data_IF_111464038522
#
_entry.id   IF_111464038522
#
_cell.length_a   1.000
_cell.length_b   1.000
_cell.length_c   1.000
_cell.angle_alpha   90.00
_cell.angle_beta   90.00
_cell.angle_gamma   90.00
#
_symmetry.space_group_name_H-M   'P 1'
#
loop_
_entity.id
_entity.type
_entity.pdbx_description
1 polymer ?
#
# COMPACT_ATOMS: atom_id res chain seq x y z
N UNK A 1 -0.97 -36.77 -4.85
CA UNK A 1 -1.56 -35.92 -3.38
C UNK A 1 -1.91 -34.84 -3.60
N UNK A 2 -2.81 -34.71 -2.76
CA UNK A 2 -4.35 -33.37 -3.26
C UNK A 2 -3.73 -32.22 -2.29
N UNK A 3 -3.10 -30.86 -2.98
CA UNK A 3 -3.44 -29.71 -2.19
C UNK A 3 -4.14 -29.53 -1.50
N UNK A 4 -4.22 -29.42 0.20
CA UNK A 4 -5.16 -28.64 0.55
C UNK A 4 -5.03 -27.72 0.76
N UNK A 5 -6.36 -26.74 -0.24
CA UNK A 5 -7.12 -25.50 -0.29
C UNK A 5 -6.74 -25.00 1.59
N UNK A 6 -5.66 -24.11 1.33
CA UNK A 6 -5.67 -23.35 3.12
C UNK A 6 -7.29 -22.41 3.47
N UNK A 7 -8.26 -23.31 3.85
CA UNK A 7 -9.48 -22.56 4.22
C UNK A 7 -8.89 -21.57 5.69
N UNK A 8 -8.56 -20.31 5.24
CA UNK A 8 -8.10 -19.34 6.36
C UNK A 8 -9.09 -18.13 5.93
N UNK A 9 -11.07 -18.78 6.24
CA UNK A 9 -12.07 -17.99 6.46
C UNK A 9 -12.45 -18.59 7.99
N UNK A 10 -12.29 -18.72 9.30
CA UNK A 10 -11.91 -18.74 10.35
C UNK A 10 -12.08 -17.18 11.01
N UNK A 11 -13.05 -16.95 10.96
CA UNK A 11 -13.87 -15.77 11.72
C UNK A 11 -13.60 -16.20 13.23
N UNK A 12 -12.71 -15.44 13.98
CA UNK A 12 -12.91 -15.93 15.53
C UNK A 12 -14.43 -16.21 15.98
N UNK A 13 -14.30 -17.15 16.70
CA UNK A 13 -15.57 -17.66 17.27
C UNK A 13 -15.79 -16.88 17.85
N UNK A 14 -16.66 -15.84 17.84
CA UNK A 14 -16.93 -14.65 19.02
C UNK A 14 -18.58 -15.65 19.84
N UNK A 15 -18.36 -15.34 21.06
CA UNK A 15 -19.33 -15.79 21.93
C UNK A 15 -20.95 -15.81 21.47
N UNK A 16 -21.63 -16.50 21.06
CA UNK A 16 -23.00 -16.85 20.85
C UNK A 16 -23.90 -15.63 21.99
N UNK A 17 -23.43 -15.03 22.48
CA UNK A 17 -24.19 -13.75 23.67
C UNK A 17 -23.83 -12.31 22.64
N UNK A 18 -25.04 -11.88 23.01
CA UNK A 18 -25.29 -10.59 21.72
C UNK A 18 -24.26 -9.40 22.30
N UNK A 19 -23.85 -8.68 21.85
CA UNK A 19 -22.84 -7.51 22.29
C UNK A 19 -23.97 -6.65 23.12
N UNK A 20 -23.08 -5.92 24.65
CA UNK A 20 -23.57 -5.26 25.11
C UNK A 20 -23.98 -4.24 25.06
N UNK A 21 -25.06 -2.95 25.11
CA UNK A 21 -25.84 -2.12 24.92
C UNK A 21 -24.82 -1.23 24.70
N UNK A 22 -23.92 -0.83 25.79
CA UNK A 22 -23.44 -0.03 26.05
C UNK A 22 -21.96 0.18 25.08
N UNK A 23 -21.46 -1.51 24.71
CA UNK A 23 -20.75 -1.48 22.98
C UNK A 23 -20.96 -0.97 22.24
N UNK A 24 -22.64 -1.57 22.03
CA UNK A 24 -23.87 -0.50 20.81
C UNK A 24 -23.46 0.46 20.78
N UNK A 25 -23.56 1.07 22.05
CA UNK A 25 -23.60 3.02 22.01
C UNK A 25 -22.40 3.38 21.73
N UNK A 26 -21.11 3.01 22.03
CA UNK A 26 -19.45 2.94 21.47
C UNK A 26 -19.51 3.21 20.11
N UNK A 27 -19.75 1.94 19.49
CA UNK A 27 -19.90 1.88 18.13
C UNK A 27 -20.64 2.29 16.93
N UNK A 28 -22.33 2.92 17.98
CA UNK A 28 -22.67 3.88 17.51
C UNK A 28 -22.65 5.49 17.62
N UNK A 29 -21.54 5.91 18.29
CA UNK A 29 -20.98 7.26 18.65
C UNK A 29 -20.03 7.16 17.87
N UNK A 30 -19.14 6.81 17.00
CA UNK A 30 -18.13 6.47 16.39
C UNK A 30 -18.92 6.45 15.05
N UNK A 31 -19.68 5.90 14.73
CA UNK A 31 -20.53 5.82 13.67
C UNK A 31 -20.98 7.15 12.96
N UNK A 32 -21.85 7.69 14.25
CA UNK A 32 -22.70 9.09 13.83
C UNK A 32 -21.54 10.19 14.17
N UNK A 33 -20.07 10.31 14.86
CA UNK A 33 -19.07 10.95 14.72
C UNK A 33 -19.84 12.09 15.87
N UNK A 34 -20.48 11.56 16.96
CA UNK A 34 -20.71 11.97 18.19
C UNK A 34 -19.78 11.81 19.41
N UNK A 35 -18.65 12.83 19.59
CA UNK A 35 -18.42 12.87 20.01
C UNK A 35 -18.68 13.24 21.63
N UNK A 36 -19.26 13.90 21.86
CA UNK A 36 -20.11 13.61 23.21
C UNK A 36 -20.46 12.40 23.44
N UNK A 37 -20.71 11.78 23.45
CA UNK A 37 -21.90 10.34 23.30
C UNK A 37 -20.35 9.57 23.34
N UNK A 38 -19.44 9.78 22.48
CA UNK A 38 -18.15 8.88 22.31
C UNK A 38 -17.22 8.84 23.47
N UNK A 39 -17.04 10.27 24.60
CA UNK A 39 -16.75 10.03 25.85
C UNK A 39 -17.34 9.99 26.90
N UNK A 40 -18.93 10.10 26.84
CA UNK A 40 -19.25 9.81 27.74
C UNK A 40 -19.55 8.21 27.88
N UNK A 41 -19.67 7.57 26.71
CA UNK A 41 -19.51 5.85 26.71
C UNK A 41 -18.00 5.53 27.22
N UNK A 42 -16.94 6.38 26.54
CA UNK A 42 -15.47 5.53 27.22
C UNK A 42 -15.62 5.87 28.70
N UNK A 43 -16.11 7.08 29.27
CA UNK A 43 -16.20 7.50 30.85
C UNK A 43 -16.92 6.34 31.92
N UNK A 44 -17.94 5.59 31.00
CA UNK A 44 -18.84 4.46 31.56
C UNK A 44 -17.98 3.49 32.01
N UNK A 45 -16.67 3.27 31.30
CA UNK A 45 -15.88 2.46 31.52
C UNK A 45 -15.91 0.83 30.46
N UNK A 46 -16.77 1.34 29.29
CA UNK A 46 -16.94 0.22 28.70
C UNK A 46 -15.30 0.07 27.74
N UNK A 47 -15.21 -1.54 27.59
CA UNK A 47 -14.20 -2.14 26.73
C UNK A 47 -14.36 -1.46 25.47
N UNK A 48 -13.19 -0.41 25.32
CA UNK A 48 -13.15 0.29 23.78
C UNK A 48 -12.94 -0.95 22.71
N UNK A 49 -11.64 -1.90 22.90
CA UNK A 49 -11.27 -3.04 22.64
C UNK A 49 -12.44 -3.92 21.76
N UNK A 50 -13.67 -4.00 22.54
CA UNK A 50 -14.71 -4.60 22.10
C UNK A 50 -15.12 -4.88 20.58
N UNK A 51 -15.18 -6.11 19.93
CA UNK A 51 -15.30 -5.88 18.56
C UNK A 51 -16.89 -5.86 18.54
N UNK A 52 -17.59 -5.30 17.20
CA UNK A 52 -18.88 -5.35 16.63
C UNK A 52 -19.42 -6.99 17.03
N UNK A 53 -20.10 -7.23 17.19
CA UNK A 53 -20.68 -8.88 16.94
C UNK A 53 -22.22 -8.83 17.08
N UNK A 54 -22.79 -9.38 16.18
CA UNK A 54 -24.23 -9.59 15.78
C UNK A 54 -24.53 -10.88 15.55
N UNK A 55 -24.79 -11.82 16.34
CA UNK A 55 -24.99 -13.38 15.91
C UNK A 55 -26.33 -13.69 14.79
N UNK A 56 -27.39 -12.57 15.75
CA UNK A 56 -29.07 -12.49 14.88
C UNK A 56 -28.42 -12.27 13.54
N UNK A 57 -27.55 -11.16 13.16
CA UNK A 57 -27.69 -10.80 11.84
C UNK A 57 -26.15 -10.24 11.20
N UNK A 58 -24.96 -11.45 11.16
CA UNK A 58 -24.33 -11.20 10.57
C UNK A 58 -23.57 -10.31 9.60
N UNK A 59 -23.21 -9.84 10.03
CA UNK A 59 -22.18 -8.28 8.82
C UNK A 59 -20.72 -8.32 8.50
N UNK A 60 -20.68 -7.20 7.90
CA UNK A 60 -19.65 -6.58 7.50
C UNK A 60 -18.46 -6.17 8.81
N UNK A 61 -19.53 -5.64 9.24
CA UNK A 61 -18.82 -5.19 10.73
C UNK A 61 -18.45 -5.92 11.80
N UNK A 62 -18.56 -7.49 11.61
CA UNK A 62 -18.95 -8.31 12.51
C UNK A 62 -17.00 -8.24 12.61
N UNK A 63 -16.29 -8.27 14.08
CA UNK A 63 -15.10 -8.15 14.33
C UNK A 63 -14.30 -7.46 14.70
N UNK A 64 -14.92 -6.17 13.69
CA UNK A 64 -14.38 -4.75 13.58
C UNK A 64 -14.87 -3.87 14.81
N UNK A 65 -13.54 -2.87 15.52
CA UNK A 65 -13.35 -2.65 16.73
C UNK A 65 -13.73 -1.17 16.20
N UNK A 66 -14.43 -0.15 17.20
CA UNK A 66 -14.57 1.29 16.73
C UNK A 66 -13.86 1.90 16.78
N UNK A 67 -12.17 1.61 16.71
CA UNK A 67 -11.19 2.47 16.40
C UNK A 67 -11.11 2.33 15.12
N UNK A 68 -11.28 1.00 14.60
CA UNK A 68 -11.47 0.70 12.44
C UNK A 68 -12.53 1.08 12.41
N UNK A 69 -13.52 1.89 12.75
CA UNK A 69 -14.54 2.04 11.74
C UNK A 69 -13.59 3.74 11.93
N UNK A 70 -14.13 4.37 13.27
CA UNK A 70 -13.35 5.31 13.15
C UNK A 70 -11.94 5.76 12.15
N UNK A 71 -11.37 4.89 11.72
CA UNK A 71 -10.34 5.27 11.08
C UNK A 71 -10.90 5.07 9.33
N UNK A 72 -12.06 4.24 9.33
CA UNK A 72 -12.58 3.82 7.65
C UNK A 72 -13.24 5.56 7.53
N UNK A 73 -13.65 5.54 8.01
CA UNK A 73 -15.00 7.01 8.34
C UNK A 73 -14.03 8.19 8.25
N UNK A 74 -12.87 8.38 8.63
CA UNK A 74 -11.37 9.35 8.68
C UNK A 74 -11.96 10.48 10.10
N UNK A 75 -12.91 9.60 11.12
CA UNK A 75 -13.24 10.77 12.48
C UNK A 75 -11.93 10.69 13.12
N UNK A 76 -10.80 11.69 12.45
CA UNK A 76 -9.65 12.15 13.32
C UNK A 76 -9.59 12.52 15.09
N UNK A 77 -10.71 13.09 15.43
CA UNK A 77 -10.38 13.19 16.84
C UNK A 77 -11.36 12.13 17.56
N UNK A 78 -12.07 11.22 17.33
CA UNK A 78 -12.80 9.88 17.07
C UNK A 78 -11.58 9.18 17.36
N UNK A 79 -11.16 8.73 16.56
CA UNK A 79 -9.65 8.57 16.62
C UNK A 79 -8.76 8.38 17.72
N UNK A 80 -8.42 9.67 17.44
CA UNK A 80 -7.37 10.26 18.92
C UNK A 80 -8.45 10.28 20.33
N UNK A 81 -9.45 9.87 20.58
CA UNK A 81 -10.49 9.90 22.15
C UNK A 81 -10.13 8.52 22.49
N UNK A 82 -10.32 7.33 21.26
CA UNK A 82 -9.77 6.19 21.32
C UNK A 82 -8.54 5.78 22.10
N UNK A 83 -7.73 6.51 20.75
CA UNK A 83 -6.31 5.94 21.33
C UNK A 83 -5.85 6.45 22.97
N UNK A 84 -5.99 7.86 22.89
CA UNK A 84 -6.16 8.32 24.56
C UNK A 84 -7.09 7.23 25.90
N UNK A 85 -7.74 6.44 25.29
CA UNK A 85 -9.05 5.85 25.83
C UNK A 85 -8.24 4.16 26.16
N UNK A 86 -6.90 4.06 25.78
CA UNK A 86 -5.92 3.07 25.24
C UNK A 86 -6.98 2.30 24.53
N UNK A 87 -7.14 2.43 23.72
CA UNK A 87 -7.60 1.54 22.48
C UNK A 87 -6.24 0.89 21.35
N UNK A 88 -5.98 -0.31 21.80
CA UNK A 88 -5.06 -1.49 21.19
C UNK A 88 -5.15 -1.25 19.82
N UNK A 89 -3.59 -1.09 18.55
CA UNK A 89 -3.89 -1.30 17.74
C UNK A 89 -4.20 -2.46 16.96
N UNK A 90 -4.89 -3.48 17.86
CA UNK A 90 -4.76 -4.80 17.65
C UNK A 90 -6.19 -5.17 17.85
N UNK A 91 -7.20 -6.01 16.62
CA UNK A 91 -8.27 -6.56 16.65
C UNK A 91 -8.22 -7.95 17.07
N UNK A 92 -9.05 -8.32 17.62
CA UNK A 92 -9.32 -9.65 17.77
C UNK A 92 -8.82 -10.79 16.85
N UNK A 93 -7.75 -11.42 17.13
CA UNK A 93 -7.25 -12.37 15.67
C UNK A 93 -6.23 -11.39 14.68
N UNK A 94 -5.74 -10.26 14.81
CA UNK A 94 -4.87 -9.19 14.15
C UNK A 94 -4.07 -8.72 14.28
N UNK A 95 -3.01 -8.90 13.35
CA UNK A 95 -1.70 -8.43 13.69
C UNK A 95 -1.44 -6.89 13.45
N UNK A 96 -0.69 -6.16 14.46
CA UNK A 96 -0.51 -4.62 14.27
C UNK A 96 -0.65 -3.89 12.80
N UNK A 97 0.20 -4.35 11.91
CA UNK A 97 0.28 -3.49 10.54
C UNK A 97 -1.39 -3.54 9.95
N UNK A 98 -2.26 -4.34 10.29
CA UNK A 98 -3.49 -4.04 9.52
C UNK A 98 -3.99 -2.71 10.16
N UNK A 99 -4.09 -2.05 10.98
CA UNK A 99 -4.69 -0.35 11.24
C UNK A 99 -3.69 0.26 10.60
N UNK A 100 -3.01 0.35 10.40
CA UNK A 100 -1.63 1.29 9.36
C UNK A 100 -2.29 0.84 8.69
N UNK A 101 -2.15 -0.11 7.78
CA UNK A 101 -2.36 -0.60 6.18
C UNK A 101 -3.70 -0.25 6.16
N UNK A 102 -4.84 0.00 7.09
CA UNK A 102 -6.10 0.45 6.94
C UNK A 102 -6.09 2.00 6.66
N UNK A 103 -5.69 2.53 7.69
CA UNK A 103 -5.31 3.96 7.36
C UNK A 103 -4.97 4.40 6.56
N UNK A 104 -3.37 3.92 6.02
CA UNK A 104 -3.23 4.11 4.52
C UNK A 104 -3.72 3.66 3.18
N UNK A 105 -4.55 2.87 3.08
CA UNK A 105 -5.49 2.36 2.07
C UNK A 105 -7.09 3.15 1.78
N UNK A 106 -7.09 3.88 2.66
CA UNK A 106 -7.84 5.06 2.61
C UNK A 106 -7.32 6.54 2.68
N UNK A 107 -6.14 6.70 2.77
CA UNK A 107 -5.24 7.54 2.59
C UNK A 107 -5.02 8.46 3.60
N UNK A 108 -5.52 8.51 4.87
CA UNK A 108 -5.55 8.74 5.97
C UNK A 108 -4.58 9.66 6.83
N UNK A 109 -3.82 10.52 5.83
CA UNK A 109 -2.43 11.21 6.97
C UNK A 109 -2.71 11.46 7.64
N UNK A 110 -3.83 12.03 7.98
CA UNK A 110 -3.46 12.86 9.99
C UNK A 110 -4.00 11.39 10.92
N UNK A 111 -3.96 10.71 10.72
CA UNK A 111 -4.75 9.20 11.43
C UNK A 111 -3.39 8.51 11.09
N UNK A 112 -3.10 8.19 10.24
CA UNK A 112 -1.41 7.61 10.37
C UNK A 112 -0.46 8.44 10.90
N UNK A 113 -0.53 9.99 11.29
CA UNK A 113 0.34 10.55 12.14
C UNK A 113 0.12 10.27 13.34
N UNK A 114 -1.31 9.89 14.05
CA UNK A 114 -2.41 9.79 15.29
C UNK A 114 -1.16 8.61 15.99
N UNK A 115 -1.35 7.57 14.51
CA UNK A 115 -1.19 6.20 14.93
C UNK A 115 0.29 5.73 15.11
N UNK A 116 1.47 6.85 14.67
CA UNK A 116 2.95 6.77 15.14
C UNK A 116 3.02 7.18 16.26
N UNK A 117 2.07 8.21 16.71
CA UNK A 117 2.54 8.83 17.98
C UNK A 117 1.79 8.23 19.20
N UNK A 118 1.21 6.88 18.66
CA UNK A 118 0.40 6.26 19.88
C UNK A 118 1.30 4.80 19.54
N UNK A 119 2.24 4.75 19.00
CA UNK A 119 3.55 3.60 19.21
C UNK A 119 3.56 2.71 18.71
N UNK A 120 2.50 2.99 17.03
CA UNK A 120 1.86 2.02 16.17
C UNK A 120 3.72 1.78 15.20
N UNK A 121 4.27 0.33 15.32
CA UNK A 121 5.46 0.46 14.44
C UNK A 121 4.74 0.68 12.93
N UNK A 122 5.48 1.84 12.57
CA UNK A 122 4.96 2.17 10.71
C UNK A 122 6.03 1.58 10.01
N UNK A 123 7.04 0.64 10.44
CA UNK A 123 8.02 -0.48 9.17
C UNK A 123 7.62 -1.70 9.86
N UNK A 124 6.39 -2.33 10.16
CA UNK A 124 5.76 -3.17 10.22
C UNK A 124 5.21 -3.26 8.64
N UNK A 125 5.42 -5.02 8.95
CA UNK A 125 5.21 -5.71 7.69
C UNK A 125 3.93 -6.74 7.43
N UNK A 126 3.15 -6.66 6.34
CA UNK A 126 2.14 -7.77 6.03
C UNK A 126 2.81 -9.52 5.85
N UNK A 127 1.89 -10.11 5.49
CA UNK A 127 2.29 -11.43 5.26
C UNK A 127 2.99 -11.63 3.63
N UNK A 128 3.38 -10.87 3.04
CA UNK A 128 4.16 -10.55 1.83
C UNK A 128 5.26 -10.04 1.89
N UNK A 129 5.69 -9.09 3.23
CA UNK A 129 6.67 -8.39 3.48
C UNK A 129 6.47 -7.26 3.30
N UNK A 130 5.10 -7.12 2.81
CA UNK A 130 5.07 -5.11 1.98
C UNK A 130 4.75 -4.11 3.37
N UNK A 131 5.45 -3.29 3.84
CA UNK A 131 5.28 -2.29 4.01
C UNK A 131 3.93 -1.57 3.74
N UNK A 132 3.72 -0.44 4.68
CA UNK A 132 2.74 0.89 4.85
C UNK A 132 3.30 1.77 3.11
N UNK A 133 4.08 1.79 2.81
CA UNK A 133 4.60 2.79 1.67
C UNK A 133 4.25 1.61 0.91
N UNK A 134 4.52 0.27 0.46
CA UNK A 134 4.19 -0.67 -0.92
C UNK A 134 2.42 -0.37 -1.06
N UNK A 135 1.90 -0.45 0.33
CA UNK A 135 0.26 -0.67 0.35
C UNK A 135 -0.40 0.88 -0.53
N UNK A 136 0.19 1.83 0.02
CA UNK A 136 0.01 3.77 -0.81
C UNK A 136 0.89 3.47 -1.97
N UNK A 137 1.56 2.88 -2.07
CA UNK A 137 2.29 2.71 -3.51
C UNK A 137 1.94 1.94 -4.99
N UNK A 138 0.98 1.23 -4.34
CA UNK A 138 -0.10 0.50 -5.72
C UNK A 138 -1.59 0.78 -5.16
N UNK A 139 -1.95 1.75 -4.73
CA UNK A 139 -3.52 2.04 -4.60
C UNK A 139 -3.99 3.05 -5.55
N UNK A 140 -4.06 3.09 -6.26
CA UNK A 140 -4.49 3.77 -7.49
C UNK A 140 -5.81 4.44 -6.88
N UNK A 141 -7.00 3.96 -6.23
CA UNK A 141 -8.28 4.35 -6.18
C UNK A 141 -8.03 6.06 -4.89
N UNK A 142 -6.97 6.05 -4.37
CA UNK A 142 -6.96 6.81 -3.14
C UNK A 142 -6.51 8.59 -3.92
N UNK A 143 -7.06 9.71 -3.60
CA UNK A 143 -6.94 10.83 -4.17
C UNK A 143 -5.30 11.43 -3.48
N UNK A 144 -5.28 10.91 -2.02
CA UNK A 144 -4.56 11.44 -1.48
C UNK A 144 -3.12 10.92 -0.94
N UNK A 145 -2.50 9.92 -2.08
CA UNK A 145 -1.56 9.01 -1.90
C UNK A 145 -0.40 9.82 -1.35
N UNK A 146 -0.21 10.74 -2.44
CA UNK A 146 1.22 11.40 -2.42
C UNK A 146 1.30 11.96 -0.75
N UNK A 147 0.55 12.80 -0.51
CA UNK A 147 0.55 13.40 0.94
C UNK A 147 0.71 12.02 1.70
N UNK A 148 0.10 11.07 1.82
CA UNK A 148 -0.06 9.77 2.56
C UNK A 148 1.97 9.05 2.16
N UNK A 149 2.23 9.26 1.39
CA UNK A 149 3.67 8.65 1.16
C UNK A 149 4.90 9.79 1.86
N UNK A 150 4.40 10.86 1.62
CA UNK A 150 4.77 12.21 2.18
C UNK A 150 5.35 11.53 3.87
N UNK A 151 3.90 11.48 4.48
CA UNK A 151 3.78 11.23 6.14
C UNK A 151 4.52 9.68 6.33
N UNK A 152 3.91 8.94 5.66
CA UNK A 152 4.91 8.02 5.94
C UNK A 152 6.33 8.15 6.18
N UNK A 153 7.18 8.47 5.34
CA UNK A 153 8.34 8.98 5.14
C UNK A 153 8.73 10.19 6.37
N UNK A 154 8.31 11.20 6.48
CA UNK A 154 8.10 11.95 7.92
C UNK A 154 8.02 11.26 8.98
N UNK A 155 7.27 9.92 9.31
CA UNK A 155 6.96 8.94 10.29
C UNK A 155 8.35 7.81 10.31
N UNK A 156 9.10 8.00 9.51
CA UNK A 156 10.40 7.19 9.33
C UNK A 156 9.88 6.05 8.48
N UNK A 157 9.39 6.03 8.10
CA UNK A 157 9.13 4.93 6.66
C UNK A 157 10.72 4.35 5.98
N UNK A 158 11.11 3.52 5.52
CA UNK A 158 12.34 3.54 4.69
C UNK A 158 11.83 3.59 3.04
N UNK A 159 12.44 3.92 2.42
CA UNK A 159 11.82 4.34 1.17
C UNK A 159 12.11 3.46 0.12
N UNK A 160 13.40 2.60 0.85
CA UNK A 160 13.87 1.42 -0.19
C UNK A 160 13.71 0.23 0.45
N UNK A 161 12.64 -0.19 1.27
CA UNK A 161 12.15 -1.45 1.88
C UNK A 161 11.79 -2.50 0.78
N UNK A 162 12.34 -3.53 1.28
CA UNK A 162 11.85 -4.01 -0.38
C UNK A 162 10.97 -5.48 0.49
N UNK A 163 9.87 -5.44 -0.20
CA UNK A 163 9.02 -6.72 -0.10
C UNK A 163 9.53 -8.56 -0.19
N UNK A 164 8.73 -9.71 -0.10
CA UNK A 164 9.58 -10.71 0.10
C UNK A 164 9.99 -11.38 -1.49
N UNK A 165 9.16 -10.62 -2.52
CA UNK A 165 9.80 -10.77 -4.28
C UNK A 165 10.52 -9.62 -4.46
N UNK A 166 11.54 -8.89 -3.31
CA UNK A 166 12.28 -7.84 -3.66
C UNK A 166 11.95 -6.79 -4.13
N UNK A 167 10.80 -6.40 -4.45
CA UNK A 167 9.94 -5.00 -5.36
C UNK A 167 10.30 -3.93 -3.96
N UNK A 168 10.26 -3.08 -4.12
CA UNK A 168 10.14 -2.03 -3.44
C UNK A 168 9.04 -1.00 -3.62
N UNK A 169 8.76 -0.28 -3.09
CA UNK A 169 7.46 0.95 -2.73
C UNK A 169 7.71 1.53 -4.31
N UNK A 170 8.81 1.94 -5.06
CA UNK A 170 8.89 2.31 -6.21
C UNK A 170 8.46 1.40 -7.40
N UNK A 171 9.04 0.03 -7.22
CA UNK A 171 8.87 -0.78 -8.00
C UNK A 171 6.86 -1.58 -8.27
N UNK A 172 6.26 -0.94 -7.06
CA UNK A 172 5.04 -0.77 -7.15
C UNK A 172 4.40 0.36 -7.72
N UNK A 173 5.05 1.52 -7.39
CA UNK A 173 4.24 2.54 -8.12
C UNK A 173 4.49 2.46 -9.39
N UNK A 174 5.46 2.14 -9.88
CA UNK A 174 5.91 2.07 -11.71
C UNK A 174 4.98 1.17 -11.84
N UNK A 175 5.05 -0.38 -11.86
CA UNK A 175 4.18 -1.08 -12.37
C UNK A 175 2.57 -0.48 -12.69
N UNK A 176 2.23 0.10 -11.14
CA UNK A 176 0.52 0.92 -11.49
C UNK A 176 0.85 2.09 -12.43
N UNK A 177 1.54 2.71 -12.73
CA UNK A 177 1.24 3.93 -13.36
C UNK A 177 1.33 5.37 -12.19
N UNK A 178 1.69 4.79 -11.13
CA UNK A 178 1.41 6.03 -9.87
C UNK A 178 2.60 7.13 -9.87
N UNK A 179 2.55 8.25 -11.35
CA UNK A 179 3.73 9.15 -11.65
C UNK A 179 3.75 9.86 -10.16
N UNK A 180 2.75 10.64 -9.96
CA UNK A 180 2.92 11.45 -8.55
C UNK A 180 3.41 10.62 -7.59
N UNK A 181 2.95 9.65 -7.27
CA UNK A 181 3.66 8.51 -6.47
C UNK A 181 5.57 8.40 -6.44
N UNK A 182 5.31 8.39 -7.78
CA UNK A 182 6.62 7.77 -8.24
C UNK A 182 7.94 9.03 -7.78
N UNK A 183 7.18 9.98 -8.90
CA UNK A 183 7.89 11.36 -8.35
C UNK A 183 8.25 11.79 -6.61
N UNK A 184 7.50 11.84 -5.60
CA UNK A 184 7.85 11.84 -4.31
C UNK A 184 8.68 11.00 -3.53
N UNK A 185 8.64 9.75 -4.25
CA UNK A 185 9.85 8.78 -3.77
C UNK A 185 10.95 8.75 -4.22
N UNK A 186 10.88 9.16 -5.77
CA UNK A 186 12.42 9.99 -6.38
C UNK A 186 13.06 11.07 -5.44
N UNK A 187 12.45 11.69 -4.96
CA UNK A 187 12.51 13.08 -4.61
C UNK A 187 13.05 13.04 -3.07
N UNK A 188 12.74 11.59 -2.33
CA UNK A 188 12.56 11.46 -1.12
C UNK A 188 14.06 10.11 -1.49
N UNK A 189 14.88 10.16 -2.08
CA UNK A 189 15.76 9.21 -1.87
C UNK A 189 15.24 7.69 -2.13
N UNK A 190 14.79 7.36 -2.81
CA UNK A 190 14.22 6.05 -3.62
C UNK A 190 15.64 5.78 -4.55
N UNK A 191 15.85 4.31 -4.52
CA UNK A 191 16.84 4.20 -5.48
C UNK A 191 16.05 3.74 -7.03
N UNK A 192 16.31 4.72 -7.93
CA UNK A 192 15.26 4.45 -9.43
C UNK A 192 16.13 3.13 -9.76
N UNK A 193 17.21 2.41 -9.52
CA UNK A 193 17.75 1.62 -10.18
C UNK A 193 17.92 0.33 -9.30
N UNK A 194 16.80 -0.14 -8.28
CA UNK A 194 16.99 -1.34 -7.01
C UNK A 194 16.21 -2.01 -7.63
N UNK A 195 17.11 -3.42 -8.15
CA UNK A 195 16.36 -4.84 -8.63
C UNK A 195 16.05 -5.42 -7.98
N UNK A 196 14.78 -5.80 -7.75
CA UNK A 196 14.14 -7.06 -7.17
C UNK A 196 14.29 -8.57 -7.30
N UNK A 197 13.96 -9.54 -6.44
CA UNK A 197 15.06 -10.43 -6.12
C UNK A 197 13.78 -11.82 -7.20
N UNK A 198 13.10 -11.20 -8.56
CA UNK A 198 12.62 -12.07 -9.40
C UNK A 198 13.46 -13.04 -10.12
N UNK A 199 14.01 -14.48 -9.96
CA UNK A 199 14.99 -14.99 -10.49
C UNK A 199 15.32 -14.98 -12.41
N UNK A 200 14.40 -14.80 -12.46
CA UNK A 200 14.52 -14.35 -13.92
C UNK A 200 15.48 -13.09 -14.45
N UNK A 201 14.72 -11.81 -13.95
CA UNK A 201 14.84 -11.01 -14.95
C UNK A 201 15.68 -9.43 -13.98
N UNK A 202 16.01 -9.56 -12.36
CA UNK A 202 16.38 -8.86 -11.46
C UNK A 202 16.09 -7.29 -11.99
N UNK A 203 14.43 -6.95 -12.12
CA UNK A 203 13.62 -6.11 -12.91
C UNK A 203 14.03 -4.56 -11.75
N UNK A 204 14.45 -3.57 -12.73
CA UNK A 204 14.41 -2.53 -11.80
C UNK A 204 12.80 -1.99 -11.95
N UNK A 205 12.21 -0.53 -11.38
CA UNK A 205 10.99 -0.22 -11.47
C UNK A 205 10.80 0.60 -12.93
N UNK A 206 11.96 0.75 -13.40
CA UNK A 206 11.44 0.88 -15.21
C UNK A 206 11.08 0.04 -15.66
N UNK A 207 11.77 -1.29 -15.34
CA UNK A 207 11.36 -2.68 -16.27
C UNK A 207 10.18 -3.03 -15.81
N UNK A 208 9.47 -2.98 -14.75
CA UNK A 208 8.40 -3.13 -13.81
C UNK A 208 7.27 -2.20 -14.81
N UNK A 209 7.54 -0.74 -15.15
CA UNK A 209 6.14 0.21 -15.42
C UNK A 209 6.49 -0.68 -17.07
N UNK A 210 7.57 -0.36 -17.62
CA UNK A 210 7.43 -1.28 -19.02
C UNK A 210 6.69 -2.63 -19.26
N UNK A 211 7.26 -4.08 -18.81
CA UNK A 211 6.52 -5.11 -18.78
C UNK A 211 5.19 -5.40 -18.47
N UNK A 212 4.58 -4.59 -17.41
CA UNK A 212 2.86 -4.45 -17.13
C UNK A 212 2.34 -3.66 -18.25
N UNK A 213 2.96 -2.65 -18.77
CA UNK A 213 2.13 -1.97 -19.98
C UNK A 213 2.21 -2.78 -21.20
N UNK A 214 3.38 -3.40 -21.56
CA UNK A 214 3.27 -4.93 -22.74
C UNK A 214 2.22 -5.97 -22.21
N UNK A 215 2.15 -6.34 -21.28
CA UNK A 215 1.07 -7.44 -20.89
C UNK A 215 -0.25 -6.76 -20.57
N UNK A 216 -0.65 -6.03 -20.71
CA UNK A 216 -2.20 -5.47 -20.56
C UNK A 216 -2.07 -4.92 -22.09
N UNK A 217 -1.40 -4.03 -22.73
CA UNK A 217 -1.84 -4.56 -24.24
C UNK A 217 -1.91 -5.74 -24.41
N UNK A 218 -1.66 -7.04 -24.94
CA UNK A 218 -1.96 -8.05 -25.37
C UNK A 218 -3.05 -8.45 -24.77
N UNK A 219 -3.54 -7.93 -23.68
CA UNK A 219 -4.69 -8.56 -22.63
C UNK A 219 -5.87 -7.69 -22.96
N UNK A 220 -5.69 -6.80 -24.33
CA UNK A 220 -6.71 -6.14 -24.48
C UNK A 220 -7.68 -4.94 -23.69
N UNK A 221 -6.88 -4.64 -22.33
CA UNK A 221 -7.72 -4.19 -21.63
C UNK A 221 -7.13 -2.81 -20.85
N UNK A 222 -6.68 -2.62 -22.04
CA UNK A 222 -5.41 -1.22 -22.04
C UNK A 222 -6.20 0.23 -22.34
N UNK A 223 -6.92 1.11 -21.61
CA UNK A 223 -7.66 2.22 -21.55
C UNK A 223 -6.19 3.30 -22.27
N UNK A 224 -6.46 4.49 -22.78
CA UNK A 224 -6.20 5.49 -22.74
C UNK A 224 -5.16 5.78 -21.58
N UNK A 225 -6.10 5.98 -20.98
CA UNK A 225 -5.74 7.13 -19.83
C UNK A 225 -4.60 5.73 -18.57
N UNK A 226 -4.67 4.89 -18.94
CA UNK A 226 -3.64 3.85 -18.14
C UNK A 226 -2.44 3.63 -19.22
N UNK A 227 -2.67 4.01 -20.76
CA UNK A 227 -1.37 4.07 -20.89
C UNK A 227 -0.88 5.49 -20.87
N UNK A 228 -1.43 6.68 -20.71
CA UNK A 228 -0.90 7.65 -20.53
C UNK A 228 -0.20 8.12 -19.25
N UNK A 229 -1.00 7.26 -18.14
CA UNK A 229 -0.64 7.04 -16.98
C UNK A 229 0.98 6.54 -16.74
N UNK A 230 0.96 5.36 -17.48
CA UNK A 230 2.68 3.98 -17.11
C UNK A 230 3.62 5.06 -18.17
N UNK A 231 3.19 5.96 -19.51
CA UNK A 231 3.92 6.64 -20.23
C UNK A 231 5.03 7.36 -19.23
N UNK A 232 3.84 7.99 -18.60
CA UNK A 232 4.13 9.26 -17.55
C UNK A 232 5.24 9.17 -16.46
N UNK A 233 4.96 7.65 -15.91
CA UNK A 233 5.78 7.29 -15.29
C UNK A 233 6.91 6.81 -15.58
N UNK A 234 6.98 6.01 -16.70
CA UNK A 234 8.36 5.73 -17.60
C UNK A 234 9.32 6.82 -17.94
N UNK A 235 8.75 7.91 -18.41
CA UNK A 235 9.71 9.39 -19.22
C UNK A 235 9.96 9.86 -17.44
N UNK A 236 8.90 10.00 -16.40
CA UNK A 236 9.74 10.21 -14.94
C UNK A 236 11.08 9.51 -14.85
N UNK A 237 11.23 7.97 -14.68
CA UNK A 237 12.04 7.13 -14.20
C UNK A 237 13.79 7.61 -15.03
N UNK A 238 13.09 7.61 -16.14
CA UNK A 238 14.61 8.30 -17.13
C UNK A 238 15.03 9.26 -16.83
N UNK A 239 14.06 10.04 -16.51
CA UNK A 239 14.29 11.27 -16.45
C UNK A 239 15.21 11.67 -14.86
N UNK A 240 14.89 11.22 -13.82
CA UNK A 240 15.86 10.45 -12.70
C UNK A 240 17.09 9.85 -12.52
N UNK A 241 17.53 8.75 -13.87
CA UNK A 241 17.99 7.90 -13.95
C UNK A 241 18.85 9.05 -14.86
N UNK A 242 18.73 9.27 -16.41
CA UNK A 242 19.89 10.13 -16.91
C UNK A 242 19.39 11.23 -17.27
N UNK A 243 19.74 12.41 -16.18
CA UNK A 243 19.44 13.69 -15.83
C UNK A 243 20.11 14.36 -17.83
N UNK A 244 20.99 13.91 -18.16
CA UNK A 244 21.40 14.15 -19.32
C UNK A 244 21.06 13.63 -20.97
N UNK A 245 20.29 12.58 -20.80
CA UNK A 245 19.71 11.41 -22.10
C UNK A 245 18.63 12.08 -22.84
N UNK A 246 17.84 12.55 -22.00
CA UNK A 246 16.45 13.07 -22.66
C UNK A 246 16.66 13.96 -23.80
N UNK A 247 16.94 13.76 -25.27
CA UNK A 247 17.12 13.69 -26.17
C UNK A 247 16.18 12.17 -26.66
N UNK A 248 15.52 11.78 -25.36
CA UNK A 248 14.38 10.67 -26.07
C UNK A 248 13.54 11.48 -27.30
N UNK A 249 14.01 12.20 -28.55
CA UNK A 249 13.22 12.75 -29.10
C UNK A 249 11.95 12.33 -30.14
N UNK A 250 11.92 11.19 -30.39
CA UNK A 250 10.57 10.73 -30.84
C UNK A 250 9.91 9.53 -30.51
N UNK A 251 8.98 10.01 -30.16
CA UNK A 251 7.55 8.87 -29.70
C UNK A 251 7.31 7.64 -30.78
N UNK A 252 7.95 7.90 -31.97
CA UNK A 252 8.28 6.53 -33.09
C UNK A 252 9.25 5.59 -32.27
N UNK A 253 10.20 5.50 -31.57
CA UNK A 253 11.13 4.73 -31.07
C UNK A 253 10.70 4.03 -29.53
N UNK A 254 9.57 4.93 -28.73
CA UNK A 254 8.77 4.08 -27.60
C UNK A 254 8.15 3.21 -28.33
N UNK A 255 7.64 4.05 -29.91
CA UNK A 255 6.66 3.13 -30.41
C UNK A 255 6.97 1.55 -30.46
N UNK A 256 8.06 1.59 -31.17
CA UNK A 256 8.40 0.46 -31.44
C UNK A 256 8.85 -0.45 -30.61
N UNK A 257 9.18 0.39 -29.02
CA UNK A 257 9.80 -0.51 -27.97
C UNK A 257 8.21 -1.64 -27.28
N UNK A 258 7.25 -1.04 -27.93
CA UNK A 258 5.73 -1.54 -27.79
C UNK A 258 5.05 -2.70 -28.48
N UNK A 259 5.75 -2.71 -29.55
CA UNK A 259 5.72 -3.70 -31.01
C UNK A 259 6.27 -5.07 -30.22
N UNK A 260 7.39 -5.09 -29.82
CA UNK A 260 8.29 -6.23 -29.16
C UNK A 260 7.33 -7.43 -28.60
N UNK A 261 7.70 -8.32 -28.64
CA UNK A 261 6.73 -9.71 -28.44
C UNK A 261 7.17 -10.04 -27.06
N UNK A 262 8.19 -9.88 -26.56
CA UNK A 262 9.27 -10.14 -25.16
C UNK A 262 9.81 -9.12 -24.54
N UNK A 263 9.66 -8.73 -23.20
CA UNK A 263 10.51 -8.01 -22.60
C UNK A 263 11.94 -8.62 -22.40
N UNK A 264 12.34 -9.49 -23.22
CA UNK A 264 13.64 -10.08 -22.96
C UNK A 264 14.26 -8.91 -24.03
N UNK A 265 14.47 -8.63 -24.80
CA UNK A 265 14.66 -7.80 -25.94
C UNK A 265 14.71 -6.38 -25.20
N UNK A 266 14.15 -5.87 -24.07
CA UNK A 266 14.44 -4.23 -23.65
C UNK A 266 15.39 -4.96 -22.51
N UNK A 267 16.07 -6.23 -22.09
CA UNK A 267 17.22 -6.37 -21.24
C UNK A 267 18.13 -5.71 -21.21
N UNK A 268 18.90 -4.94 -22.88
CA UNK A 268 20.03 -4.34 -22.76
C UNK A 268 19.73 -3.07 -22.35
N UNK A 269 18.39 -2.07 -22.59
CA UNK A 269 17.99 -0.98 -22.20
C UNK A 269 18.17 -0.79 -20.54
N UNK A 270 17.43 -2.18 -20.51
CA UNK A 270 17.55 -1.83 -18.66
C UNK A 270 19.00 -2.81 -17.82
N UNK A 271 19.75 -3.30 -18.41
CA UNK A 271 20.96 -3.41 -18.09
C UNK A 271 22.47 -2.77 -18.36
N UNK A 272 21.93 -1.72 -18.78
CA UNK A 272 23.14 -0.83 -19.37
C UNK A 272 23.76 0.00 -18.36
N UNK A 273 24.50 -0.76 -17.22
CA UNK A 273 25.42 0.00 -16.46
C UNK A 273 24.81 -0.72 -14.77
N UNK A 274 25.03 -1.91 -15.25
CA UNK A 274 25.25 -3.05 -14.12
C UNK A 274 26.46 -3.47 -14.33
N UNK A 275 27.62 -3.17 -14.31
CA UNK A 275 29.27 -3.89 -14.13
C UNK A 275 28.77 -4.95 -13.28
N UNK A 276 28.36 -6.26 -13.27
CA UNK A 276 28.70 -7.03 -12.60
C UNK A 276 30.15 -7.33 -13.20
N UNK A 277 31.12 -7.50 -11.74
CA UNK A 277 32.75 -7.32 -12.27
C UNK A 277 32.65 -8.94 -12.47
N UNK A 278 33.24 -9.59 -13.78
CA UNK A 278 33.15 -10.95 -13.70
C UNK A 278 31.68 -11.92 -14.49
N UNK A 279 31.12 -11.35 -15.80
CA UNK A 279 30.83 -12.42 -16.46
C UNK A 279 30.08 -11.94 -17.86
N UNK A 280 31.12 -11.44 -18.82
CA UNK A 280 30.29 -11.73 -20.27
C UNK A 280 31.59 -11.14 -21.13
N UNK A 281 32.91 -11.74 -21.10
CA UNK A 281 33.36 -11.84 -22.04
C UNK A 281 33.03 -12.35 -23.26
N UNK A 282 32.28 -12.16 -24.60
CA UNK A 282 32.32 -12.35 -25.94
C UNK A 282 30.79 -12.38 -26.20
N UNK A 283 29.92 -11.89 -27.13
CA UNK A 283 29.88 -11.06 -28.31
C UNK A 283 29.04 -10.06 -28.69
#
# INVERSE_FOLDING_TARGET
MGAQKSTFNVRPRFSSQPMPSIVRDLHLAVMQNDLTKLKLVIASGVDVNYPWINPEQPSIKDGCTALCEAISLNHVEAVKTLIDASACSTFIGCRDWQILFKAVYHGRDAIVKLLFAAGINIRSRDEDGNTALHICAKNSFVHNNARCIVTLLECGSAPNAKNRKGHTPLHLAATWGMTEVAGVLLQCKSYVDSVDNEYANYMTPFYAAVSHLIQRRQASSLSREIFSRHLATIKLLLRHRYKNILKISNDSEFSSWLEMKTPDDLKHLCRLALCIPGKFQEI
#
